data_IF_534636638608
#
_entry.id   IF_534636638608
#
_cell.length_a   1.000
_cell.length_b   1.000
_cell.length_c   1.000
_cell.angle_alpha   90.00
_cell.angle_beta   90.00
_cell.angle_gamma   90.00
#
_symmetry.space_group_name_H-M   'P 1'
#
loop_
_entity.id
_entity.type
_entity.pdbx_description
1 polymer ?
#
# COMPACT_ATOMS: atom_id res chain seq x y z
N UNK A 1 -55.37 -9.15 -57.23
CA UNK A 1 -54.60 -9.17 -58.45
C UNK A 1 -53.87 -7.48 -57.77
N UNK A 2 -52.50 -7.30 -58.05
CA UNK A 2 -51.45 -6.26 -58.06
C UNK A 2 -51.80 -4.88 -57.57
N UNK A 3 -51.21 -4.44 -57.02
CA UNK A 3 -49.50 -4.12 -56.63
C UNK A 3 -49.18 -2.75 -56.26
N UNK A 4 -47.63 -2.64 -55.55
CA UNK A 4 -46.91 -1.60 -55.61
C UNK A 4 -47.23 -0.29 -55.72
N UNK A 5 -46.63 0.53 -54.52
CA UNK A 5 -45.47 2.02 -54.42
C UNK A 5 -45.64 2.62 -53.20
N UNK A 6 -44.76 2.71 -51.95
CA UNK A 6 -43.62 3.21 -51.59
C UNK A 6 -43.99 4.72 -51.54
N UNK A 7 -43.90 5.17 -50.03
CA UNK A 7 -42.70 6.03 -49.67
C UNK A 7 -42.48 5.68 -48.15
N UNK A 8 -41.02 6.15 -48.47
CA UNK A 8 -40.16 5.91 -47.09
C UNK A 8 -39.58 7.17 -46.48
N UNK A 9 -39.22 7.02 -45.06
CA UNK A 9 -37.76 7.31 -44.16
C UNK A 9 -37.81 7.95 -42.89
N UNK A 10 -37.57 7.31 -41.55
CA UNK A 10 -36.83 8.00 -40.84
C UNK A 10 -37.01 7.53 -39.24
N UNK A 11 -36.90 6.43 -39.00
CA UNK A 11 -36.01 5.69 -37.78
C UNK A 11 -34.92 5.68 -37.69
N UNK A 12 -33.73 6.70 -37.14
CA UNK A 12 -32.58 6.65 -37.06
C UNK A 12 -32.29 5.07 -36.08
N UNK A 13 -31.38 4.71 -36.54
CA UNK A 13 -30.38 3.34 -35.99
C UNK A 13 -29.94 4.45 -34.20
N UNK A 14 -29.87 3.59 -33.58
CA UNK A 14 -29.56 3.80 -31.85
C UNK A 14 -29.21 2.74 -31.46
N UNK A 15 -27.69 2.84 -31.54
CA UNK A 15 -26.70 1.94 -31.37
C UNK A 15 -26.85 1.05 -29.66
N UNK A 16 -27.35 0.21 -29.46
CA UNK A 16 -27.79 -0.70 -28.68
C UNK A 16 -26.96 -1.67 -28.40
N UNK A 17 -25.86 -1.34 -28.41
CA UNK A 17 -24.79 -2.36 -27.75
C UNK A 17 -25.11 -2.99 -26.45
N UNK A 18 -25.77 -4.00 -26.67
CA UNK A 18 -26.76 -4.16 -25.10
C UNK A 18 -25.95 -4.17 -24.27
N UNK A 19 -26.92 -3.82 -22.69
CA UNK A 19 -26.71 -4.02 -21.32
C UNK A 19 -26.38 -5.50 -20.75
N UNK A 20 -26.84 -6.42 -21.40
CA UNK A 20 -26.69 -7.47 -21.19
C UNK A 20 -25.13 -8.46 -21.73
N UNK A 21 -24.72 -7.80 -22.49
CA UNK A 21 -23.53 -8.07 -22.64
C UNK A 21 -22.32 -7.47 -22.05
N UNK A 22 -22.68 -6.92 -21.36
CA UNK A 22 -21.69 -6.06 -19.57
C UNK A 22 -22.24 -6.75 -18.99
N UNK A 23 -23.22 -7.14 -18.85
CA UNK A 23 -23.74 -7.57 -17.21
C UNK A 23 -23.18 -9.51 -17.68
N UNK A 24 -23.23 -9.96 -18.65
CA UNK A 24 -22.66 -10.99 -18.80
C UNK A 24 -20.88 -11.21 -18.86
N UNK A 25 -20.12 -10.23 -19.34
CA UNK A 25 -18.81 -9.78 -18.92
C UNK A 25 -18.35 -9.78 -17.49
N UNK A 26 -19.38 -9.05 -16.66
CA UNK A 26 -19.48 -8.65 -15.35
C UNK A 26 -19.54 -9.84 -14.52
N UNK A 27 -20.54 -10.73 -14.88
CA UNK A 27 -20.59 -12.00 -14.26
C UNK A 27 -19.47 -12.98 -14.16
N UNK A 28 -18.71 -12.68 -15.72
CA UNK A 28 -17.52 -13.43 -15.94
C UNK A 28 -16.52 -13.36 -14.98
N UNK A 29 -16.46 -12.20 -14.82
CA UNK A 29 -15.65 -11.23 -14.00
C UNK A 29 -15.47 -11.40 -12.51
N UNK A 30 -16.55 -11.52 -12.07
CA UNK A 30 -16.91 -11.84 -11.01
C UNK A 30 -17.58 -12.85 -10.14
N UNK A 31 -17.10 -14.17 -11.27
CA UNK A 31 -16.90 -15.83 -11.00
C UNK A 31 -16.30 -16.38 -10.01
N UNK A 32 -14.45 -15.59 -10.39
CA UNK A 32 -13.58 -16.20 -9.53
C UNK A 32 -13.71 -15.23 -8.41
N UNK A 33 -13.81 -14.13 -8.24
CA UNK A 33 -13.83 -13.59 -6.75
C UNK A 33 -15.44 -14.40 -5.79
N UNK A 34 -16.22 -15.01 -6.07
CA UNK A 34 -16.88 -15.75 -5.61
C UNK A 34 -16.29 -17.07 -5.28
N UNK A 35 -15.75 -17.98 -6.16
CA UNK A 35 -14.70 -18.81 -5.62
C UNK A 35 -14.22 -18.75 -4.47
N UNK A 36 -13.53 -17.75 -5.16
CA UNK A 36 -12.25 -17.31 -3.49
C UNK A 36 -13.29 -16.95 -2.17
N UNK A 37 -14.00 -16.09 -2.57
CA UNK A 37 -15.07 -15.99 -0.80
C UNK A 37 -15.41 -17.53 -0.82
N UNK A 38 -16.05 -18.53 -1.18
CA UNK A 38 -16.13 -19.56 -0.83
C UNK A 38 -15.06 -20.16 -0.18
N UNK A 39 -13.69 -20.51 -0.98
CA UNK A 39 -12.56 -21.41 -0.25
C UNK A 39 -12.13 -20.07 0.96
N UNK A 40 -12.06 -19.22 1.68
CA UNK A 40 -12.31 -18.57 2.23
C UNK A 40 -13.29 -18.68 3.54
N UNK A 41 -14.24 -19.13 2.93
CA UNK A 41 -15.43 -19.67 4.53
C UNK A 41 -15.16 -20.60 4.71
N UNK A 42 -14.82 -22.00 3.65
CA UNK A 42 -14.48 -23.21 3.90
C UNK A 42 -13.38 -23.36 4.58
N UNK A 43 -12.63 -22.30 4.29
CA UNK A 43 -10.86 -22.38 5.35
C UNK A 43 -11.34 -21.66 6.47
N UNK A 44 -12.05 -21.09 6.58
CA UNK A 44 -12.66 -20.50 7.94
C UNK A 44 -13.02 -21.52 8.95
N UNK A 45 -13.82 -22.18 8.46
CA UNK A 45 -15.10 -23.36 9.29
C UNK A 45 -13.66 -24.30 9.13
N UNK A 46 -12.82 -24.95 8.60
CA UNK A 46 -11.99 -25.42 8.65
C UNK A 46 -11.02 -25.25 9.58
N UNK A 47 -10.52 -24.01 9.98
CA UNK A 47 -9.33 -23.09 11.17
C UNK A 47 -10.27 -23.32 12.58
N UNK A 48 -12.04 -23.11 12.26
CA UNK A 48 -12.13 -23.02 13.61
C UNK A 48 -12.42 -24.45 14.23
N UNK A 49 -12.78 -25.68 13.48
CA UNK A 49 -12.95 -26.55 13.70
C UNK A 49 -11.79 -27.87 14.26
N UNK A 50 -10.48 -27.32 14.26
CA UNK A 50 -9.29 -27.58 14.60
C UNK A 50 -8.35 -26.64 15.99
N UNK A 51 -8.58 -27.39 16.93
CA UNK A 51 -8.86 -26.49 18.04
C UNK A 51 -7.03 -26.09 17.84
N UNK A 52 -5.95 -25.08 17.74
CA UNK A 52 -5.18 -24.27 18.09
C UNK A 52 -3.98 -24.22 16.96
N UNK A 53 -4.52 -24.40 15.38
CA UNK A 53 -3.56 -24.11 14.15
C UNK A 53 -3.66 -22.90 13.62
N UNK A 54 -2.35 -22.63 13.32
CA UNK A 54 -1.92 -21.58 12.52
C UNK A 54 -3.05 -21.29 11.09
N UNK A 55 -3.37 -20.06 10.64
CA UNK A 55 -4.32 -20.17 9.63
C UNK A 55 -3.19 -20.39 8.45
N UNK A 56 -3.29 -21.48 7.71
CA UNK A 56 -2.01 -21.48 6.40
C UNK A 56 -3.00 -21.28 4.76
N UNK A 57 -2.93 -19.98 4.52
CA UNK A 57 -3.83 -20.13 3.31
C UNK A 57 -2.74 -20.12 2.14
N UNK A 58 -3.64 -21.13 1.45
CA UNK A 58 -2.51 -21.52 -0.02
C UNK A 58 -2.56 -20.85 -0.87
N UNK A 59 -3.07 -19.54 -0.61
CA UNK A 59 -3.45 -18.21 -1.74
C UNK A 59 -1.84 -17.02 -1.09
N UNK A 60 -1.69 -16.42 -1.78
CA UNK A 60 -0.48 -15.87 -1.68
C UNK A 60 -0.82 -14.48 -1.37
N UNK A 61 -0.65 -13.71 -0.17
CA UNK A 61 -0.92 -12.90 0.96
C UNK A 61 -1.36 -11.55 0.27
N UNK A 62 -0.42 -11.32 -1.38
CA UNK A 62 -0.47 -10.55 -2.76
C UNK A 62 -1.51 -10.53 -3.33
N UNK A 63 -2.40 -12.07 -3.53
CA UNK A 63 -3.70 -11.84 -3.82
C UNK A 63 -4.88 -11.26 -2.69
N UNK A 64 -4.27 -11.78 -1.80
CA UNK A 64 -5.55 -10.94 -0.48
C UNK A 64 -5.78 -9.67 -0.50
N UNK A 65 -4.78 -8.76 -0.77
CA UNK A 65 -4.57 -7.86 -0.34
C UNK A 65 -4.95 -7.31 -1.50
N UNK A 66 -5.08 -7.77 -2.84
CA UNK A 66 -5.51 -7.40 -4.63
C UNK A 66 -6.95 -7.40 -3.86
N UNK A 67 -7.34 -8.37 -3.72
CA UNK A 67 -8.89 -8.60 -3.38
C UNK A 67 -9.48 -7.96 -2.38
N UNK A 68 -8.84 -7.83 -1.64
CA UNK A 68 -9.66 -6.44 -0.39
C UNK A 68 -9.58 -5.61 -1.31
N UNK A 69 -8.64 -5.11 -1.68
CA UNK A 69 -8.67 -3.33 -2.56
C UNK A 69 -9.79 -3.46 -3.73
N UNK A 70 -10.02 -4.56 -4.46
CA UNK A 70 -10.93 -4.64 -5.55
C UNK A 70 -12.75 -5.02 -4.89
N UNK A 71 -12.76 -5.59 -3.45
CA UNK A 71 -14.21 -5.81 -3.20
C UNK A 71 -14.52 -4.46 -2.49
N UNK A 72 -13.44 -3.46 -2.20
CA UNK A 72 -13.87 -2.40 -1.30
C UNK A 72 -14.37 -1.74 -2.16
N UNK A 73 -13.50 -1.97 -3.50
CA UNK A 73 -14.60 -1.09 -4.96
C UNK A 73 -15.64 -1.13 -4.93
N UNK A 74 -16.05 -2.24 -4.80
CA UNK A 74 -17.66 -2.73 -5.44
C UNK A 74 -18.50 -2.69 -4.43
N UNK A 75 -18.10 -1.21 -3.68
CA UNK A 75 -19.66 -1.05 -2.68
C UNK A 75 -20.14 0.67 -2.88
N UNK A 76 -19.08 1.02 -3.47
CA UNK A 76 -19.54 2.83 -3.94
C UNK A 76 -20.68 2.75 -5.21
N UNK A 77 -21.45 1.85 -5.10
CA UNK A 77 -23.07 1.97 -6.44
C UNK A 77 -23.56 3.46 -5.79
N UNK A 78 -23.79 4.52 -5.81
CA UNK A 78 -24.65 5.21 -5.52
C UNK A 78 -24.06 6.89 -6.37
N UNK A 79 -25.45 6.57 -6.92
CA UNK A 79 -25.21 8.02 -8.45
C UNK A 79 -25.17 9.31 -7.71
N UNK A 80 -24.40 10.00 -8.37
CA UNK A 80 -23.69 11.21 -8.37
C UNK A 80 -22.96 11.57 -9.98
N UNK A 81 -23.76 13.05 -10.45
CA UNK A 81 -23.56 13.50 -11.12
C UNK A 81 -21.97 14.29 -11.54
N UNK A 82 -21.36 14.14 -12.42
CA UNK A 82 -20.15 14.02 -12.89
C UNK A 82 -19.86 15.45 -12.47
N UNK A 83 -18.82 15.67 -11.27
CA UNK A 83 -18.20 16.82 -10.48
C UNK A 83 -16.23 16.36 -11.46
N UNK A 84 -16.21 17.66 -11.95
CA UNK A 84 -14.68 17.20 -12.16
C UNK A 84 -13.68 17.20 -11.25
N UNK A 85 -12.58 15.97 -12.01
CA UNK A 85 -11.53 15.81 -11.31
C UNK A 85 -11.60 15.12 -9.85
N UNK A 86 -12.00 13.65 -10.12
CA UNK A 86 -11.18 12.91 -8.66
C UNK A 86 -10.55 11.82 -9.43
N UNK A 87 -9.45 12.09 -9.34
CA UNK A 87 -8.00 11.60 -9.73
C UNK A 87 -8.01 10.48 -8.57
N UNK A 88 -8.51 9.83 -7.45
CA UNK A 88 -7.92 9.06 -6.75
C UNK A 88 -7.42 7.58 -6.68
N UNK A 89 -6.91 7.36 -7.79
CA UNK A 89 -5.86 6.11 -7.49
C UNK A 89 -4.47 6.37 -8.36
N UNK A 90 -3.72 5.56 -7.48
CA UNK A 90 -2.28 5.47 -7.93
C UNK A 90 -2.28 5.33 -9.46
N UNK A 91 -2.98 4.48 -10.10
CA UNK A 91 -3.27 4.20 -11.71
C UNK A 91 -2.86 5.72 -12.68
N UNK A 92 -3.79 6.46 -12.18
CA UNK A 92 -3.39 7.58 -13.06
C UNK A 92 -2.55 8.28 -12.59
N UNK A 93 -1.35 8.11 -11.09
CA UNK A 93 -0.50 9.01 -11.22
C UNK A 93 0.59 9.68 -12.23
N UNK A 94 0.86 10.73 -12.72
CA UNK A 94 1.64 11.53 -13.41
C UNK A 94 2.32 12.66 -12.42
N UNK A 95 3.49 12.05 -12.63
CA UNK A 95 4.78 12.61 -12.34
C UNK A 95 5.03 14.23 -12.70
N UNK A 96 4.58 14.48 -14.30
CA UNK A 96 4.57 15.86 -14.48
C UNK A 96 3.73 16.75 -13.83
N UNK A 97 2.86 16.26 -13.93
CA UNK A 97 1.69 17.22 -13.19
C UNK A 97 0.84 17.16 -11.96
N UNK A 98 1.59 15.98 -11.01
CA UNK A 98 1.41 15.76 -9.88
C UNK A 98 1.46 16.80 -8.36
N UNK A 99 0.79 16.78 -7.55
CA UNK A 99 1.54 17.84 -6.24
C UNK A 99 2.51 17.34 -5.89
N UNK A 100 3.27 18.05 -5.13
CA UNK A 100 3.86 17.56 -3.71
C UNK A 100 3.35 17.15 -2.73
N UNK A 101 2.14 17.13 -2.65
CA UNK A 101 1.39 15.86 -1.67
C UNK A 101 1.24 15.10 -2.42
N UNK A 102 0.71 14.50 -3.30
CA UNK A 102 0.14 13.38 -4.25
C UNK A 102 1.95 12.85 -4.81
N UNK A 103 2.77 13.48 -4.93
CA UNK A 103 4.30 12.92 -5.20
C UNK A 103 4.53 12.09 -3.81
N UNK A 104 4.61 12.96 -2.28
CA UNK A 104 4.51 12.41 -0.90
C UNK A 104 3.90 11.19 -0.98
N UNK A 105 2.61 11.42 -1.50
CA UNK A 105 1.50 9.65 -0.86
C UNK A 105 1.90 8.35 -1.87
N UNK A 106 2.11 8.87 -2.56
CA UNK A 106 2.42 8.01 -4.40
C UNK A 106 4.57 7.25 -3.29
N UNK A 107 4.86 7.98 -3.29
CA UNK A 107 6.17 7.41 -2.57
C UNK A 107 6.30 6.58 -1.41
N UNK A 108 4.94 7.29 -0.91
CA UNK A 108 5.22 6.33 0.53
C UNK A 108 4.11 4.65 -0.08
N UNK A 109 3.00 5.12 -0.41
CA UNK A 109 2.72 3.35 -1.75
C UNK A 109 3.61 2.62 -1.79
N UNK A 110 4.37 3.21 -2.80
CA UNK A 110 5.03 2.47 -3.66
C UNK A 110 5.78 1.64 -3.13
N UNK A 111 6.51 2.54 -1.78
CA UNK A 111 7.29 1.63 -1.38
C UNK A 111 6.80 0.75 0.22
N UNK A 112 5.53 1.30 0.66
CA UNK A 112 4.93 0.33 1.30
C UNK A 112 5.22 -1.53 0.34
N UNK A 113 4.48 -1.41 -1.00
CA UNK A 113 4.45 -2.45 -1.79
C UNK A 113 5.49 -3.12 -2.02
N UNK A 114 6.67 -2.12 -2.46
CA UNK A 114 8.00 -2.54 -2.49
C UNK A 114 8.45 -3.77 -1.18
N UNK A 115 8.11 -3.15 0.16
CA UNK A 115 8.88 -3.85 1.32
C UNK A 115 8.07 -5.01 1.19
N UNK A 116 6.96 -4.91 1.42
CA UNK A 116 5.67 -6.59 1.73
C UNK A 116 5.95 -7.34 0.57
N UNK A 117 6.10 -6.71 -0.97
CA UNK A 117 5.97 -8.06 -2.04
C UNK A 117 6.97 -8.48 -2.58
N UNK A 118 8.43 -7.50 -2.78
CA UNK A 118 9.57 -7.62 -3.17
C UNK A 118 10.35 -9.41 -2.95
N UNK A 119 10.60 -10.16 -3.79
CA UNK A 119 10.74 -11.27 -3.79
C UNK A 119 12.16 -11.11 -3.25
N UNK A 120 13.34 -10.20 -3.38
CA UNK A 120 14.69 -10.23 -3.18
C UNK A 120 14.95 -10.01 -1.40
N UNK A 121 13.65 -9.52 -1.23
CA UNK A 121 13.88 -8.62 0.27
C UNK A 121 13.80 -9.97 1.32
N UNK A 122 12.29 -10.82 0.36
CA UNK A 122 12.20 -12.31 1.43
C UNK A 122 13.16 -13.67 1.21
N UNK A 123 13.94 -13.32 0.22
CA UNK A 123 14.92 -14.01 0.29
C UNK A 123 16.21 -13.75 0.92
N UNK A 124 16.00 -12.40 1.16
CA UNK A 124 17.45 -11.76 2.15
C UNK A 124 16.94 -11.74 3.64
N UNK A 125 15.55 -12.58 3.88
CA UNK A 125 15.13 -13.02 4.91
C UNK A 125 14.43 -11.52 5.90
N UNK A 126 14.23 -10.98 5.29
CA UNK A 126 13.06 -9.74 5.47
C UNK A 126 11.79 -10.16 4.72
N UNK A 127 10.88 -10.71 6.05
CA UNK A 127 9.40 -11.44 5.97
C UNK A 127 8.64 -9.83 6.95
N UNK A 128 8.13 -9.45 6.38
CA UNK A 128 7.59 -8.04 6.98
C UNK A 128 6.25 -8.22 7.28
N UNK A 129 5.87 -7.20 7.94
CA UNK A 129 4.48 -7.04 8.25
C UNK A 129 4.51 -5.73 9.12
N UNK A 130 3.27 -4.86 8.71
CA UNK A 130 3.35 -3.50 8.82
C UNK A 130 2.68 -3.61 10.38
N UNK A 131 3.32 -2.76 11.15
CA UNK A 131 2.98 -2.22 12.23
C UNK A 131 2.63 -0.90 12.13
N UNK A 132 1.73 -0.58 13.30
CA UNK A 132 0.77 0.89 13.59
C UNK A 132 0.35 1.21 12.16
N UNK A 133 0.49 3.18 11.99
CA UNK A 133 0.18 3.53 11.24
C UNK A 133 0.04 2.94 9.67
N UNK A 134 -1.03 3.27 9.15
CA UNK A 134 -0.49 2.37 7.68
C UNK A 134 -0.30 3.30 6.33
N UNK A 135 0.04 2.78 5.65
CA UNK A 135 0.51 3.96 4.47
C UNK A 135 -0.74 4.44 3.87
N UNK A 136 -0.36 5.72 3.51
CA UNK A 136 -2.04 6.51 2.50
C UNK A 136 -2.68 5.74 1.48
N UNK A 137 -3.91 5.45 1.81
CA UNK A 137 -5.05 4.92 0.77
C UNK A 137 -4.72 5.11 -0.79
N UNK A 138 -4.51 6.45 -0.92
CA UNK A 138 -4.26 7.41 -1.84
C UNK A 138 -3.66 8.26 -1.88
N UNK A 139 -3.47 8.65 -3.19
CA UNK A 139 -2.88 10.42 -3.27
C UNK A 139 -3.24 11.18 -2.80
N UNK A 140 -4.92 11.55 -2.84
CA UNK A 140 -5.20 12.45 -2.67
C UNK A 140 -4.86 13.06 -0.49
N UNK A 141 -4.59 11.63 -0.24
CA UNK A 141 -4.69 11.48 1.06
C UNK A 141 -3.93 12.58 2.08
N UNK A 142 -4.16 13.07 3.68
CA UNK A 142 -3.34 14.39 3.94
C UNK A 142 -2.61 13.59 4.47
N UNK A 143 -1.58 14.35 4.19
CA UNK A 143 0.41 14.30 4.53
C UNK A 143 0.00 13.78 6.10
N UNK A 144 0.67 12.88 6.54
CA UNK A 144 1.39 12.76 8.10
C UNK A 144 2.63 12.90 8.09
N UNK A 145 2.79 13.71 9.14
CA UNK A 145 4.30 14.05 8.46
C UNK A 145 4.72 12.91 9.95
N UNK A 146 6.30 12.18 9.79
CA UNK A 146 6.34 11.12 10.61
C UNK A 146 7.49 10.23 9.63
N UNK A 147 7.43 9.03 10.81
CA UNK A 147 7.95 7.75 9.99
C UNK A 147 6.97 7.43 8.62
N UNK A 148 7.72 7.12 7.91
CA UNK A 148 6.35 6.90 7.08
C UNK A 148 5.94 5.28 6.16
N UNK A 149 6.50 4.27 6.96
CA UNK A 149 6.17 2.93 7.17
C UNK A 149 7.39 2.08 8.24
N UNK A 150 6.52 1.36 8.99
CA UNK A 150 6.85 0.81 10.31
C UNK A 150 6.54 -1.20 10.14
N UNK A 151 7.65 -2.00 9.59
CA UNK A 151 7.34 -3.55 9.75
C UNK A 151 8.30 -3.82 10.96
N UNK A 152 7.21 -5.00 11.30
CA UNK A 152 8.12 -6.09 12.11
C UNK A 152 8.60 -7.03 11.24
N UNK A 153 9.85 -7.88 11.53
CA UNK A 153 10.15 -9.03 10.39
C UNK A 153 9.64 -10.00 11.22
N UNK A 154 8.71 -10.68 10.68
CA UNK A 154 8.24 -12.36 11.19
C UNK A 154 9.61 -13.65 11.36
N UNK A 155 10.32 -12.99 10.21
CA UNK A 155 11.48 -14.03 10.16
C UNK A 155 12.13 -14.13 11.69
N UNK A 156 11.67 -15.97 12.27
CA UNK A 156 12.32 -15.87 13.61
C UNK A 156 14.15 -16.31 13.27
N UNK A 157 14.84 -16.26 12.39
CA UNK A 157 15.93 -16.64 12.30
C UNK A 157 17.15 -15.31 12.07
N UNK A 158 16.03 -14.51 11.37
CA UNK A 158 16.72 -12.64 11.63
C UNK A 158 16.90 -12.05 12.53
N UNK A 159 18.42 -11.60 12.93
CA UNK A 159 18.64 -10.66 14.52
C UNK A 159 17.58 -8.84 14.16
N UNK A 160 17.57 -8.61 12.73
CA UNK A 160 16.51 -7.82 12.67
C UNK A 160 14.84 -7.83 12.87
N UNK A 161 14.41 -7.34 14.15
CA UNK A 161 13.39 -7.51 14.37
C UNK A 161 12.48 -5.97 14.05
N UNK A 162 13.25 -4.92 13.76
CA UNK A 162 11.60 -4.21 13.02
C UNK A 162 12.72 -3.25 11.66
N UNK A 163 11.72 -3.19 11.09
CA UNK A 163 12.63 -2.42 9.36
C UNK A 163 11.58 -0.68 9.43
N UNK A 164 12.44 0.24 9.90
CA UNK A 164 11.88 1.65 9.85
C UNK A 164 12.13 2.36 8.22
N UNK A 165 11.08 2.24 7.72
CA UNK A 165 11.28 3.09 6.38
C UNK A 165 10.97 4.40 5.76
N UNK A 166 11.36 5.76 5.54
CA UNK A 166 11.36 6.54 4.53
C UNK A 166 11.44 6.66 3.20
N UNK A 167 9.75 6.77 2.77
CA UNK A 167 9.76 7.15 1.18
C UNK A 167 10.18 8.51 0.68
N UNK A 168 11.26 8.12 -0.35
CA UNK A 168 11.39 9.90 -0.73
C UNK A 168 11.37 9.64 -2.68
N UNK A 169 10.01 10.88 -3.26
CA UNK A 169 9.73 10.40 -4.67
C UNK A 169 11.04 11.83 -4.97
N UNK A 170 11.08 11.09 -6.30
CA UNK A 170 12.29 11.67 -7.04
C UNK A 170 13.51 11.98 -6.76
N UNK A 171 13.76 13.45 -6.64
CA UNK A 171 14.69 14.56 -6.46
C UNK A 171 14.76 14.91 -4.48
N UNK A 172 13.62 14.28 -4.28
CA UNK A 172 13.49 14.89 -2.59
C UNK A 172 14.76 13.85 -1.90
N UNK A 173 14.98 14.71 -0.56
CA UNK A 173 16.57 14.20 -0.41
C UNK A 173 15.73 14.02 1.57
N UNK A 174 16.57 13.15 2.13
CA UNK A 174 15.97 13.35 3.57
C UNK A 174 16.27 14.78 4.50
N UNK A 175 15.77 15.30 5.20
CA UNK A 175 15.07 16.70 5.39
C UNK A 175 16.39 16.85 6.70
N UNK A 176 16.80 17.81 7.30
CA UNK A 176 17.70 18.28 8.82
C UNK A 176 16.40 18.93 9.44
N UNK A 177 15.79 18.40 10.79
CA UNK A 177 14.79 19.10 11.66
C UNK A 177 15.52 19.46 13.23
N UNK A 178 14.69 20.03 14.26
CA UNK A 178 15.59 20.26 15.38
C UNK A 178 16.14 19.38 15.56
N UNK A 179 15.35 17.81 16.11
CA UNK A 179 15.94 16.48 16.22
C UNK A 179 16.97 15.74 15.61
N UNK A 180 18.00 16.89 14.72
CA UNK A 180 18.79 16.28 13.81
C UNK A 180 18.34 15.97 12.61
N UNK A 181 19.05 15.20 11.65
CA UNK A 181 18.52 14.58 10.17
C UNK A 181 17.59 13.68 9.87
N UNK A 182 16.71 13.49 9.47
CA UNK A 182 15.88 12.42 9.65
C UNK A 182 16.23 11.08 9.37
N UNK A 183 15.64 9.74 9.69
CA UNK A 183 15.80 8.68 10.64
C UNK A 183 17.64 8.76 11.00
N UNK A 184 17.72 9.37 11.93
CA UNK A 184 19.00 9.64 13.20
C UNK A 184 18.10 9.01 14.26
N UNK A 185 18.95 8.17 15.07
CA UNK A 185 18.45 8.30 16.42
C UNK A 185 17.71 9.26 16.95
N UNK A 186 18.40 10.61 17.26
CA UNK A 186 17.62 11.93 17.46
C UNK A 186 16.36 12.00 17.43
N UNK A 187 16.16 11.77 15.88
CA UNK A 187 15.02 12.62 15.10
C UNK A 187 13.85 11.03 15.31
N UNK A 188 14.30 9.90 15.73
CA UNK A 188 13.32 8.73 15.87
C UNK A 188 12.66 8.82 17.26
N UNK A 189 13.74 9.70 18.37
CA UNK A 189 13.37 9.13 20.08
C UNK A 189 12.43 10.71 19.52
N UNK A 190 12.88 11.80 19.00
CA UNK A 190 12.68 13.80 19.52
C UNK A 190 13.11 13.97 20.47
N UNK A 191 14.81 13.60 20.02
CA UNK A 191 15.58 13.89 21.41
C UNK A 191 15.85 15.38 22.38
N UNK A 192 15.29 16.35 21.17
CA UNK A 192 15.34 18.06 21.01
C UNK A 192 14.08 18.34 21.89
N UNK A 193 12.80 17.79 20.97
CA UNK A 193 11.79 18.37 21.11
C UNK A 193 10.51 17.17 21.94
N UNK A 194 10.67 16.21 22.57
CA UNK A 194 10.25 15.30 22.71
C UNK A 194 9.23 14.70 21.97
N UNK A 195 9.39 15.08 20.77
CA UNK A 195 8.16 14.06 19.73
C UNK A 195 8.56 13.00 19.18
N UNK A 196 8.91 12.06 20.17
CA UNK A 196 8.90 10.99 19.77
C UNK A 196 8.04 10.24 18.46
N UNK A 197 8.68 10.46 16.86
CA UNK A 197 8.16 9.46 15.84
C UNK A 197 8.35 8.07 16.01
N UNK A 198 8.56 7.74 16.62
CA UNK A 198 8.41 5.90 17.15
C UNK A 198 7.42 5.33 18.00
N UNK A 199 7.09 6.55 18.57
CA UNK A 199 5.38 6.72 19.60
C UNK A 199 4.29 6.93 18.33
N UNK A 200 4.76 8.35 17.59
CA UNK A 200 3.62 8.40 16.83
C UNK A 200 3.30 7.70 15.68
N UNK A 201 4.27 6.83 14.97
CA UNK A 201 3.88 5.56 14.09
C UNK A 201 3.55 4.81 14.74
N UNK A 202 3.29 4.21 15.94
CA UNK A 202 2.36 3.29 16.69
C UNK A 202 1.36 3.65 16.93
N UNK A 203 0.85 4.90 17.00
CA UNK A 203 -0.44 5.68 17.18
C UNK A 203 -0.63 5.57 18.51
N UNK A 204 0.57 5.68 19.30
CA UNK A 204 0.48 6.07 20.81
C UNK A 204 0.32 4.69 21.63
N UNK A 205 0.71 3.82 21.10
CA UNK A 205 1.52 2.47 21.77
C UNK A 205 2.31 2.64 22.34
N UNK A 206 2.45 2.83 23.91
CA UNK A 206 3.66 3.13 24.58
C UNK A 206 4.80 1.50 24.87
N UNK A 207 3.61 0.24 24.59
CA UNK A 207 4.39 -0.51 24.65
C UNK A 207 5.35 -1.30 23.90
N UNK A 208 4.87 -1.01 22.66
CA UNK A 208 4.97 -1.84 20.83
C UNK A 208 6.46 -0.39 20.83
N UNK A 209 5.91 1.14 21.01
CA UNK A 209 7.39 2.22 21.30
C UNK A 209 8.58 1.59 21.65
N UNK A 210 8.31 1.53 23.18
CA UNK A 210 9.40 1.12 24.17
C UNK A 210 10.11 -0.31 23.61
N UNK A 211 9.44 -1.70 22.95
CA UNK A 211 9.94 -2.82 22.32
C UNK A 211 11.06 -2.21 21.31
N UNK A 212 10.37 -1.07 20.25
CA UNK A 212 11.38 -1.10 19.05
C UNK A 212 12.43 0.19 19.59
N UNK A 213 12.22 0.97 20.64
CA UNK A 213 13.39 1.67 21.23
C UNK A 213 14.07 0.85 21.65
N UNK A 214 14.18 0.00 22.17
CA UNK A 214 14.58 -1.48 23.20
C UNK A 214 15.74 -1.91 22.00
N UNK A 215 14.91 -2.38 20.63
CA UNK A 215 15.32 -3.05 19.79
C UNK A 215 16.54 -2.31 18.75
N UNK A 216 16.13 -0.85 18.78
CA UNK A 216 16.92 0.23 18.20
C UNK A 216 18.48 0.20 18.84
N UNK A 217 17.95 0.48 20.16
CA UNK A 217 19.53 0.45 21.00
C UNK A 217 20.25 -0.60 20.44
N UNK A 218 19.27 -1.77 20.82
CA UNK A 218 20.20 -3.27 20.43
C UNK A 218 20.91 -3.85 19.12
N UNK A 219 20.74 -2.78 18.67
CA UNK A 219 20.97 -2.70 16.47
C UNK A 219 20.00 -3.64 16.07
N UNK A 220 18.94 -3.92 16.55
CA UNK A 220 18.30 -4.89 16.01
C UNK A 220 16.99 -4.06 14.78
N UNK A 221 17.21 -3.14 14.44
CA UNK A 221 16.34 -2.21 13.88
C UNK A 221 17.28 -2.02 12.32
N UNK A 222 16.22 -1.96 11.01
CA UNK A 222 16.69 -1.60 10.33
C UNK A 222 16.31 -0.20 9.71
N UNK A 223 17.27 0.81 9.13
CA UNK A 223 16.73 1.82 8.76
C UNK A 223 16.63 2.22 7.07
N UNK A 224 15.89 1.84 6.49
CA UNK A 224 15.54 1.85 4.80
C UNK A 224 15.22 3.51 4.32
N UNK A 225 15.88 3.68 3.44
CA UNK A 225 15.05 4.95 2.24
C UNK A 225 14.67 4.69 1.29
N UNK A 226 13.32 4.66 1.05
CA UNK A 226 12.90 3.70 0.02
C UNK A 226 12.32 5.20 -1.26
N UNK A 227 13.41 5.28 -2.53
CA UNK A 227 13.96 5.94 -3.66
C UNK A 227 12.87 5.85 -4.22
N UNK A 228 11.34 6.35 -4.84
CA UNK A 228 10.59 5.91 -5.62
C UNK A 228 10.90 6.96 -7.09
N UNK A 229 10.84 6.51 -8.00
CA UNK A 229 11.44 7.08 -9.50
C UNK A 229 9.72 7.75 -10.07
N UNK A 230 9.73 8.51 -11.03
CA UNK A 230 8.49 8.95 -12.01
C UNK A 230 7.82 7.71 -13.10
N UNK A 231 8.37 6.13 -12.57
CA UNK A 231 7.98 5.23 -13.07
C UNK A 231 7.59 4.20 -12.10
N UNK A 232 7.21 4.88 -10.66
CA UNK A 232 7.33 3.71 -9.37
C UNK A 232 7.90 2.88 -8.89
N UNK A 233 9.41 2.67 -10.11
CA UNK A 233 10.37 1.72 -9.72
C UNK A 233 10.90 2.33 -8.10
N UNK A 234 11.31 1.25 -7.77
CA UNK A 234 11.54 1.53 -5.94
C UNK A 234 13.41 1.29 -6.26
N UNK A 235 14.05 1.74 -5.52
CA UNK A 235 15.58 1.25 -4.69
C UNK A 235 15.51 1.81 -3.57
N UNK A 236 16.16 0.94 -2.53
CA UNK A 236 16.20 0.58 -1.07
C UNK A 236 17.72 1.22 -0.89
N UNK A 237 17.53 2.18 0.19
CA UNK A 237 19.27 2.43 0.81
C UNK A 237 19.13 2.00 2.37
N UNK A 238 20.70 1.29 2.86
CA UNK A 238 20.05 1.32 4.35
C UNK A 238 21.25 2.61 4.91
N UNK A 239 20.47 3.11 6.28
CA UNK A 239 20.62 4.34 7.23
C UNK A 239 21.73 4.58 8.25
N UNK A 240 22.43 4.98 8.50
CA UNK A 240 22.67 4.84 9.68
C UNK A 240 21.99 5.38 10.54
N UNK A 241 22.85 5.16 12.23
CA UNK A 241 22.35 5.90 13.04
C UNK A 241 22.35 7.76 13.26
N UNK A 242 22.84 7.80 12.19
CA UNK A 242 23.30 9.54 12.65
C UNK A 242 22.32 10.13 10.80
N UNK A 243 21.88 9.29 10.66
CA UNK A 243 20.65 9.32 9.12
C UNK A 243 21.56 9.26 8.25
N UNK A 244 22.48 8.73 7.95
CA UNK A 244 23.55 8.93 6.64
C UNK A 244 23.44 7.41 5.93
N UNK A 245 23.38 7.62 4.45
CA UNK A 245 22.67 6.79 4.16
C UNK A 245 24.43 5.87 3.61
N UNK A 246 24.21 4.74 3.52
CA UNK A 246 25.33 3.56 4.18
C UNK A 246 25.77 3.03 2.88
N UNK A 247 24.57 2.84 1.99
CA UNK A 247 24.35 1.90 1.11
C UNK A 247 23.34 0.93 0.75
N UNK A 248 23.56 0.69 -0.52
CA UNK A 248 21.95 -0.28 -0.84
C UNK A 248 21.59 -1.20 -0.04
N UNK A 249 20.43 -1.17 0.35
CA UNK A 249 20.28 -2.38 0.94
C UNK A 249 19.03 -3.29 -0.35
N UNK A 250 18.93 -4.66 0.22
CA UNK A 250 17.97 -5.48 -0.71
C UNK A 250 16.61 -5.06 -0.99
#
# INVERSE_FOLDING_TARGET
MNDLTKSSIGAKASSGVSTFANAVKLAKELKPTLEMLQSFKRDASYAFSSVGGTIVTKIPQGELIEAYYKFAKSKDGGNGKPSSNKNTTVDNFDAKTATNKQKGNYGEIKSSDNLLNNQSLKEAGFDLKPVGKSAPSGINDKIVKGIDGLYENANPNSNIKYVIDEAKFGSSQLGKTKDGRQMSNDWLRGSETGKSRILKAVEGDEVLAEQITKALQKGKVERVLSKVDSSGKVKTFKIDSKGNIVGEWP
#
